data_IF_527848596003
#
_entry.id   IF_527848596003
#
_cell.length_a   1.000
_cell.length_b   1.000
_cell.length_c   1.000
_cell.angle_alpha   90.00
_cell.angle_beta   90.00
_cell.angle_gamma   90.00
#
_symmetry.space_group_name_H-M   'P 1'
#
loop_
_entity.id
_entity.type
_entity.pdbx_description
1 polymer ?
#
# COMPACT_ATOMS: atom_id res chain seq x y z
N UNK A 1 20.73 1.30 0.91
CA UNK A 1 19.80 0.31 0.99
C UNK A 1 19.27 1.00 2.05
N UNK A 2 17.89 1.75 2.04
CA UNK A 2 17.34 2.42 2.45
C UNK A 2 16.79 1.82 4.33
N UNK A 3 16.55 3.10 4.95
CA UNK A 3 16.76 2.17 6.41
C UNK A 3 15.45 1.84 6.44
N UNK A 4 15.53 1.08 7.57
CA UNK A 4 14.32 -0.43 7.48
C UNK A 4 13.82 -0.24 9.05
N UNK A 5 12.41 -0.45 9.58
CA UNK A 5 11.93 -1.38 10.65
C UNK A 5 11.56 -2.56 10.43
N UNK A 6 11.45 -2.77 11.62
CA UNK A 6 10.68 -4.20 12.17
C UNK A 6 9.10 -4.04 12.62
N UNK A 7 8.74 -2.75 12.65
CA UNK A 7 7.60 -2.31 13.07
C UNK A 7 6.91 -1.68 12.52
N UNK A 8 5.69 -1.06 12.11
CA UNK A 8 4.85 -0.71 10.84
C UNK A 8 4.65 0.95 11.74
N UNK A 9 5.12 1.69 10.66
CA UNK A 9 4.59 3.13 11.13
C UNK A 9 3.09 3.60 11.09
N UNK A 10 2.23 3.28 10.69
CA UNK A 10 1.03 3.17 10.77
C UNK A 10 -0.22 2.17 11.48
N UNK A 11 -0.99 2.53 11.69
CA UNK A 11 -2.35 1.51 12.09
C UNK A 11 -2.75 1.25 11.00
N UNK A 12 -2.58 -0.23 10.78
CA UNK A 12 -3.20 -1.23 10.19
C UNK A 12 -4.98 -0.40 10.10
N UNK A 13 -5.88 -0.61 10.99
CA UNK A 13 -6.64 -0.23 11.41
C UNK A 13 -7.25 1.16 10.69
N UNK A 14 -6.52 1.98 10.59
CA UNK A 14 -6.40 3.30 9.92
C UNK A 14 -6.19 3.01 8.76
N UNK A 15 -5.36 2.41 7.51
CA UNK A 15 -5.56 2.12 6.64
C UNK A 15 -6.75 1.52 6.24
N UNK A 16 -7.46 0.26 7.17
CA UNK A 16 -8.42 0.18 6.24
C UNK A 16 -9.04 0.52 6.51
N UNK A 17 -9.94 1.94 7.42
CA UNK A 17 -10.97 1.93 7.77
C UNK A 17 -10.74 3.27 6.36
N UNK A 18 -8.99 4.13 5.86
CA UNK A 18 -9.61 4.87 5.29
C UNK A 18 -9.87 4.47 3.45
N UNK A 19 -9.08 3.30 3.29
CA UNK A 19 -9.69 2.05 2.25
C UNK A 19 -11.38 1.68 1.97
N UNK A 20 -11.56 1.54 3.06
CA UNK A 20 -13.07 1.49 3.02
C UNK A 20 -14.17 2.85 2.87
N UNK A 21 -13.13 4.21 3.17
CA UNK A 21 -14.18 4.75 2.75
C UNK A 21 -13.62 5.78 1.30
N UNK A 22 -13.05 4.93 0.96
CA UNK A 22 -12.78 4.92 -0.70
C UNK A 22 -11.77 6.84 -0.44
N UNK A 23 -10.76 6.76 0.73
CA UNK A 23 -9.70 8.12 0.70
C UNK A 23 -8.31 7.72 0.54
N UNK A 24 -8.36 6.98 -0.30
CA UNK A 24 -7.45 6.22 -0.67
C UNK A 24 -6.89 7.60 -2.56
N UNK A 25 -5.26 7.79 -2.46
CA UNK A 25 -4.51 7.91 -3.18
C UNK A 25 -4.07 7.27 -3.81
N UNK A 26 -3.70 6.48 -5.08
CA UNK A 26 -3.28 5.01 -6.14
C UNK A 26 -2.28 6.30 -6.69
N UNK A 27 -1.05 5.93 -6.52
CA UNK A 27 0.02 6.42 -7.60
C UNK A 27 -0.63 5.57 -9.38
N UNK A 28 -0.40 6.23 -10.30
CA UNK A 28 -0.97 6.18 -11.64
C UNK A 28 0.03 5.11 -12.17
N UNK A 29 0.99 4.79 -11.54
CA UNK A 29 1.53 3.50 -11.78
C UNK A 29 1.05 2.46 -11.64
N UNK A 30 0.20 1.89 -10.05
CA UNK A 30 -0.12 1.58 -9.62
C UNK A 30 -1.28 0.92 -10.17
N UNK A 31 -1.99 1.74 -10.96
CA UNK A 31 -3.60 1.87 -11.46
C UNK A 31 -3.37 1.32 -12.90
N UNK A 32 -1.88 1.78 -13.31
CA UNK A 32 -1.68 0.84 -15.01
C UNK A 32 -1.22 -0.39 -14.67
N UNK A 33 -0.61 -0.32 -13.90
CA UNK A 33 0.19 -1.83 -13.52
C UNK A 33 -1.22 -2.87 -13.34
N UNK A 34 -2.23 -2.87 -12.49
CA UNK A 34 -3.42 -3.29 -12.14
C UNK A 34 -4.17 -3.50 -13.39
N UNK A 35 -4.62 -2.29 -14.02
CA UNK A 35 -5.39 -2.30 -15.12
C UNK A 35 -4.85 -3.22 -16.24
N UNK A 36 -3.23 -2.92 -16.79
CA UNK A 36 -2.63 -3.80 -17.76
C UNK A 36 -2.70 -5.01 -17.93
N UNK A 37 -2.26 -5.67 -16.57
CA UNK A 37 -1.49 -6.97 -16.44
C UNK A 37 -2.45 -7.71 -15.68
N UNK A 38 -3.78 -6.72 -14.92
CA UNK A 38 -4.95 -7.90 -14.20
C UNK A 38 -6.34 -8.01 -14.28
N UNK A 39 -6.24 -6.69 -15.60
CA UNK A 39 -7.40 -6.34 -16.10
C UNK A 39 -8.76 -5.69 -15.42
N UNK A 40 -8.00 -5.21 -14.01
CA UNK A 40 -9.17 -4.29 -13.26
C UNK A 40 -9.56 -3.05 -13.61
N UNK A 41 -10.79 -3.03 -13.49
CA UNK A 41 -11.08 -1.36 -14.47
C UNK A 41 -11.78 -0.58 -12.56
N UNK A 42 -12.14 -1.33 -11.79
CA UNK A 42 -12.78 -0.72 -10.73
C UNK A 42 -11.40 -0.79 -9.25
N UNK A 43 -10.36 -0.08 -9.77
CA UNK A 43 -8.56 -0.34 -9.09
C UNK A 43 -9.32 0.25 -7.38
N UNK A 44 -10.40 0.97 -7.24
CA UNK A 44 -10.19 1.80 -5.55
C UNK A 44 -11.34 0.66 -5.08
N UNK A 45 -12.33 -0.41 -5.41
CA UNK A 45 -12.91 -1.53 -5.04
C UNK A 45 -11.91 -2.69 -5.05
N UNK A 46 -11.17 -3.05 -6.17
CA UNK A 46 -9.83 -3.43 -5.35
C UNK A 46 -8.81 -3.68 -4.06
N UNK A 47 -8.52 -2.71 -4.27
CA UNK A 47 -7.82 -2.21 -3.37
C UNK A 47 -8.35 -2.44 -1.95
N UNK A 48 -10.14 -1.18 -1.92
CA UNK A 48 -10.44 -1.48 -0.41
C UNK A 48 -10.21 -3.09 0.12
N UNK A 49 -11.02 -4.13 -0.89
CA UNK A 49 -11.08 -5.27 -0.50
C UNK A 49 -9.46 -6.17 0.23
N UNK A 50 -8.70 -5.65 -0.75
CA UNK A 50 -7.08 -6.35 -0.35
C UNK A 50 -6.57 -5.41 0.85
N UNK A 51 -6.87 -4.35 1.29
CA UNK A 51 -6.91 -3.82 2.52
C UNK A 51 -7.69 -4.75 3.55
N UNK A 52 -8.79 -4.44 3.41
CA UNK A 52 -9.92 -5.24 4.30
C UNK A 52 -9.27 -6.89 4.53
N UNK A 53 -8.42 -7.66 3.52
CA UNK A 53 -8.03 -8.56 4.04
C UNK A 53 -6.96 -8.74 4.57
N UNK A 54 -6.15 -8.00 4.59
CA UNK A 54 -4.60 -7.86 5.09
C UNK A 54 -4.61 -8.26 6.55
N UNK A 55 -4.06 -8.61 7.11
CA UNK A 55 -3.47 -9.29 8.45
C UNK A 55 -2.36 -8.36 9.39
N UNK A 56 -2.39 -8.10 10.42
CA UNK A 56 -0.98 -7.74 11.19
C UNK A 56 0.15 -8.70 11.14
N UNK A 57 -0.19 -10.08 11.06
CA UNK A 57 0.98 -11.05 10.12
C UNK A 57 1.46 -10.81 9.19
N UNK A 58 1.10 -10.23 8.20
CA UNK A 58 1.31 -9.76 6.73
C UNK A 58 2.47 -8.81 6.88
N UNK A 59 2.43 -8.29 8.00
CA UNK A 59 3.52 -6.86 8.23
C UNK A 59 5.23 -7.49 7.97
N UNK A 60 5.63 -6.84 6.60
CA UNK A 60 7.20 -7.05 6.27
C UNK A 60 8.15 -6.38 7.12
N UNK A 61 7.72 -4.92 6.60
CA UNK A 61 8.58 -3.90 7.18
C UNK A 61 8.09 -2.52 6.79
N UNK A 62 8.63 -1.55 7.73
CA UNK A 62 8.57 -0.37 7.43
C UNK A 62 9.88 0.48 6.41
N UNK A 63 9.97 1.00 5.33
CA UNK A 63 11.11 1.29 4.67
C UNK A 63 10.99 2.78 4.81
N UNK A 64 12.69 3.59 5.06
CA UNK A 64 12.51 5.22 4.90
C UNK A 64 12.51 5.14 2.83
N UNK A 65 11.64 5.77 2.43
CA UNK A 65 11.43 6.86 1.54
C UNK A 65 12.56 7.59 0.89
N UNK A 66 13.50 7.50 0.23
CA UNK A 66 14.78 8.47 0.04
C UNK A 66 14.48 9.01 -1.65
N UNK A 67 13.05 9.78 -1.39
CA UNK A 67 13.24 10.55 -2.43
C UNK A 67 13.02 12.09 -2.16
N UNK A 68 13.88 12.86 -3.33
CA UNK A 68 14.03 13.94 -3.27
C UNK A 68 12.03 14.83 -2.67
N UNK A 69 11.94 15.66 -1.96
CA UNK A 69 11.11 16.18 -1.60
C UNK A 69 10.45 16.11 -0.55
N UNK A 70 9.31 16.26 -0.40
CA UNK A 70 8.61 16.37 0.76
C UNK A 70 8.24 14.65 1.80
N UNK A 71 8.60 13.87 0.42
CA UNK A 71 8.30 12.18 1.16
C UNK A 71 9.53 12.19 1.50
N UNK A 72 11.20 12.83 1.50
CA UNK A 72 12.19 12.45 2.18
C UNK A 72 12.05 12.00 3.90
N UNK A 73 12.74 10.88 3.96
CA UNK A 73 12.72 10.40 5.62
C UNK A 73 11.31 9.58 6.10
N UNK A 74 10.21 9.87 5.31
CA UNK A 74 8.58 9.58 5.37
C UNK A 74 9.06 7.84 4.83
N UNK A 75 8.08 6.98 6.20
CA UNK A 75 8.02 6.31 6.08
C UNK A 75 7.39 4.89 5.37
N UNK A 76 7.18 4.12 4.71
CA UNK A 76 6.04 3.39 3.38
C UNK A 76 6.17 1.88 4.43
N UNK A 77 5.10 1.40 4.77
CA UNK A 77 4.47 0.43 5.32
C UNK A 77 4.86 -0.67 4.18
N UNK A 78 5.17 -1.78 4.20
CA UNK A 78 4.83 -2.97 3.39
C UNK A 78 4.44 -4.45 3.92
N UNK A 79 3.34 -4.85 3.26
CA UNK A 79 2.62 -6.25 3.22
C UNK A 79 2.96 -6.78 2.50
N UNK A 80 2.70 -8.47 3.00
CA UNK A 80 2.57 -9.38 1.61
C UNK A 80 1.42 -9.88 2.64
N UNK A 81 0.24 -9.57 1.65
CA UNK A 81 -1.34 -10.27 1.67
C UNK A 81 -1.31 -11.60 1.32
N UNK A 82 -1.17 -12.93 1.91
CA UNK A 82 -1.46 -13.77 1.49
C UNK A 82 -2.47 -14.29 0.81
N UNK A 83 -2.50 -15.29 -0.42
CA UNK A 83 -4.05 -15.70 -0.90
C UNK A 83 -5.74 -15.01 -1.16
N UNK A 84 -4.48 -13.54 -1.04
CA UNK A 84 -5.66 -12.53 -1.54
C UNK A 84 -6.38 -13.10 -2.89
N UNK A 85 -7.49 -13.35 -3.52
CA UNK A 85 -8.01 -13.82 -4.89
C UNK A 85 -6.71 -15.10 -5.73
N UNK A 86 -6.65 -15.72 -4.61
CA UNK A 86 -5.73 -17.20 -4.88
C UNK A 86 -4.17 -16.58 -5.40
N UNK A 87 -3.88 -15.13 -4.99
CA UNK A 87 -2.41 -15.16 -5.30
C UNK A 87 -1.87 -14.29 -4.01
N UNK A 88 -0.25 -13.92 -4.12
CA UNK A 88 0.24 -13.31 -2.68
C UNK A 88 0.82 -12.00 -2.85
N UNK A 89 0.11 -10.60 -2.72
CA UNK A 89 -0.12 -9.59 -2.81
C UNK A 89 1.18 -8.52 -2.28
N UNK A 90 1.48 -8.19 -2.60
CA UNK A 90 2.12 -7.29 -2.04
C UNK A 90 2.35 -5.81 -1.82
N UNK A 91 1.85 -5.00 -1.12
CA UNK A 91 1.69 -3.76 -0.74
C UNK A 91 2.30 -2.72 -0.35
N UNK A 92 2.75 -1.71 -0.22
CA UNK A 92 3.38 -0.79 -0.25
C UNK A 92 2.56 0.48 0.44
N UNK A 93 2.28 1.23 0.91
CA UNK A 93 1.44 2.54 1.26
C UNK A 93 2.00 3.25 2.52
N UNK A 94 2.10 4.57 2.76
CA UNK A 94 1.54 5.42 3.85
C UNK A 94 0.74 5.66 3.86
N UNK A 95 -0.06 6.51 5.50
CA UNK A 95 -1.04 7.16 5.49
C UNK A 95 -0.40 8.69 5.64
N UNK A 96 -0.95 9.72 5.28
CA UNK A 96 -0.84 11.53 4.91
C UNK A 96 -1.40 11.63 6.01
N UNK A 97 -1.33 12.57 7.16
CA UNK A 97 -1.98 12.68 8.21
C UNK A 97 -2.42 14.70 8.03
N UNK A 98 -1.34 14.85 7.27
CA UNK A 98 -1.44 16.58 7.34
C UNK A 98 -3.13 16.88 6.48
N UNK A 99 -3.75 17.62 7.06
CA UNK A 99 -5.44 18.15 6.62
C UNK A 99 -6.19 16.90 6.44
N UNK A 100 -6.03 16.24 5.66
CA UNK A 100 -7.47 14.95 5.59
C UNK A 100 -6.42 13.87 5.43
N UNK A 101 -6.86 13.20 6.52
CA UNK A 101 -6.39 11.42 6.40
C UNK A 101 -6.24 10.85 4.93
N UNK A 102 -5.25 10.60 4.60
CA UNK A 102 -5.59 9.82 2.84
C UNK A 102 -4.40 8.59 3.32
N UNK A 103 -5.31 7.73 2.71
CA UNK A 103 -3.72 6.19 2.26
C UNK A 103 -3.12 6.29 0.97
N UNK A 104 -2.27 6.51 1.20
CA UNK A 104 -1.10 6.71 -0.05
C UNK A 104 -0.68 5.78 -0.93
N UNK A 105 -1.32 4.94 -1.78
CA UNK A 105 -1.15 3.43 -1.83
C UNK A 105 0.17 3.93 -3.26
N UNK A 106 1.41 2.93 -3.15
CA UNK A 106 2.64 3.14 -3.53
C UNK A 106 2.94 2.37 -4.65
N UNK A 107 2.18 0.67 -4.15
CA UNK A 107 2.60 -0.25 -5.09
C UNK A 107 1.66 -1.11 -4.58
N UNK A 108 0.95 -1.84 -5.72
CA UNK A 108 0.20 -3.07 -5.44
C UNK A 108 0.85 -4.08 -6.55
N UNK A 109 1.54 -5.13 -6.34
CA UNK A 109 1.53 -6.10 -7.15
C UNK A 109 1.54 -8.21 -6.99
N UNK A 110 1.51 -9.09 -7.06
CA UNK A 110 2.20 -10.36 -7.30
C UNK A 110 3.89 -10.33 -7.58
N UNK A 111 4.65 -11.06 -6.80
CA UNK A 111 5.62 -10.71 -7.24
C UNK A 111 6.62 -10.16 -6.20
N UNK A 112 6.14 -9.38 -5.46
CA UNK A 112 7.13 -8.33 -4.46
C UNK A 112 7.99 -7.25 -5.29
N UNK A 113 8.40 -7.32 -6.84
CA UNK A 113 9.11 -6.53 -7.40
C UNK A 113 7.65 -5.18 -7.98
N UNK A 114 8.70 -4.09 -8.14
CA UNK A 114 8.31 -2.85 -8.23
C UNK A 114 9.45 -2.73 -9.68
N UNK A 115 8.90 -3.25 -10.73
CA UNK A 115 10.25 -2.65 -11.90
C UNK A 115 10.65 -1.11 -11.92
#
# INVERSE_FOLDING_TARGET
MNRTKLRPTYSLDEAKSLARLGKMMVNGRVRRHLMNQFGYLDIDHFLADLFDYLEPGDFRKSIALDMDGPLHGVYADVYECRGFECEDWYVKFLIDSEGNAHLNVLSANIDGYIH
#
